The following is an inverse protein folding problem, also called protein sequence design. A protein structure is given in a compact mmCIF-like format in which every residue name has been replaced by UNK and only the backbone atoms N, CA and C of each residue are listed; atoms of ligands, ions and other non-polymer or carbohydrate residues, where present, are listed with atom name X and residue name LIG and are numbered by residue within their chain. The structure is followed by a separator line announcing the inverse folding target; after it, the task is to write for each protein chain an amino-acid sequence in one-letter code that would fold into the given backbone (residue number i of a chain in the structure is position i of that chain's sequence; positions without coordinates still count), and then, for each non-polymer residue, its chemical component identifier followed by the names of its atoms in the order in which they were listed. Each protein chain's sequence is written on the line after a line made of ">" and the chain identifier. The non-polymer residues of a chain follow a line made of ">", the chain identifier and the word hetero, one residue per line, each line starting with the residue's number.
data_IF_422725542633
#
_entry.id   IF_422725542633
#
_cell.length_a   1.000
_cell.length_b   1.000
_cell.length_c   1.000
_cell.angle_alpha   90.00
_cell.angle_beta   90.00
_cell.angle_gamma   90.00
#
_symmetry.space_group_name_H-M   'P 1'
#
loop_
_entity.id
_entity.type
_entity.pdbx_description
1 polymer ?
#
# COMPACT_ATOMS: atom_id res chain seq x y z
N UNK A 1 -21.88 -11.06 5.26
CA UNK A 1 -23.28 -11.37 6.53
C UNK A 1 -23.96 -10.24 5.82
N UNK A 2 -25.43 -10.30 5.49
CA UNK A 2 -26.14 -9.15 5.58
C UNK A 2 -27.31 -8.70 6.68
N UNK A 3 -27.10 -7.76 7.08
CA UNK A 3 -28.05 -7.28 8.15
C UNK A 3 -29.58 -6.50 7.02
N UNK A 4 -30.27 -6.64 8.05
CA UNK A 4 -31.35 -6.22 7.59
C UNK A 4 -32.75 -5.74 8.50
N UNK A 5 -32.88 -4.25 8.69
CA UNK A 5 -33.74 -3.75 9.41
C UNK A 5 -35.46 -4.33 8.87
N UNK A 6 -36.33 -4.28 10.05
CA UNK A 6 -37.77 -4.69 9.14
C UNK A 6 -38.24 -3.71 7.90
N UNK A 7 -38.78 -3.49 7.58
CA UNK A 7 -40.16 -2.35 6.83
C UNK A 7 -40.78 -1.48 8.04
N UNK A 8 -41.65 -2.78 8.41
CA UNK A 8 -42.28 -1.50 9.40
C UNK A 8 -41.46 -0.39 10.83
N UNK A 9 -40.37 -0.99 11.45
CA UNK A 9 -39.69 -0.49 11.65
C UNK A 9 -38.95 1.05 10.94
N UNK A 10 -38.51 0.71 9.77
CA UNK A 10 -38.16 1.81 9.09
C UNK A 10 -39.48 2.80 8.74
N UNK A 11 -40.34 2.07 8.47
CA UNK A 11 -41.45 3.19 8.20
C UNK A 11 -41.94 3.94 9.05
N UNK A 12 -41.99 3.93 10.60
CA UNK A 12 -42.04 4.78 11.74
C UNK A 12 -41.35 5.63 11.75
N UNK A 13 -39.94 5.22 11.31
CA UNK A 13 -38.89 5.84 12.01
C UNK A 13 -38.46 7.37 11.27
N UNK A 14 -38.21 7.87 11.77
CA UNK A 14 -38.18 9.17 11.48
C UNK A 14 -36.61 9.70 10.94
N UNK A 15 -35.55 8.98 10.85
CA UNK A 15 -34.19 8.55 10.45
C UNK A 15 -34.15 8.35 9.00
N UNK A 16 -35.44 7.35 8.27
CA UNK A 16 -35.45 6.84 7.03
C UNK A 16 -34.90 7.37 6.18
N UNK A 17 -36.04 8.76 6.09
CA UNK A 17 -35.47 9.48 4.77
C UNK A 17 -33.88 9.94 4.76
N UNK A 18 -33.06 10.08 5.90
CA UNK A 18 -31.36 9.97 5.48
C UNK A 18 -30.92 8.81 5.78
N UNK A 19 -31.38 7.93 6.44
CA UNK A 19 -31.30 6.60 6.82
C UNK A 19 -30.49 5.13 5.62
N UNK A 20 -31.76 5.53 4.80
CA UNK A 20 -32.83 4.69 3.36
C UNK A 20 -33.27 5.34 2.51
N UNK A 21 -32.73 5.87 1.74
CA UNK A 21 -33.71 7.03 0.94
C UNK A 21 -34.23 6.19 0.12
N UNK A 22 -33.43 5.56 -0.75
CA UNK A 22 -34.19 4.69 -1.82
C UNK A 22 -34.27 3.51 -1.68
N UNK A 23 -34.23 3.04 -0.29
CA UNK A 23 -34.76 1.52 0.08
C UNK A 23 -35.75 1.27 1.55
N UNK A 24 -36.88 0.43 0.78
CA UNK A 24 -37.68 0.20 1.82
C UNK A 24 -37.63 -0.04 3.39
N UNK A 25 -36.26 -0.68 3.61
CA UNK A 25 -36.10 -0.98 4.82
C UNK A 25 -34.02 -0.68 4.52
N UNK A 26 -33.88 -0.32 5.65
CA UNK A 26 -32.01 -0.47 6.08
C UNK A 26 -31.55 -1.32 5.69
N UNK A 27 -30.46 -1.82 4.91
CA UNK A 27 -29.66 -2.87 4.56
C UNK A 27 -28.27 -2.53 4.73
N UNK A 28 -27.57 -3.60 5.46
CA UNK A 28 -26.03 -3.14 5.87
C UNK A 28 -25.46 -4.47 5.25
N UNK A 29 -24.51 -4.61 4.23
CA UNK A 29 -22.96 -5.67 4.20
C UNK A 29 -22.48 -5.33 5.39
N UNK A 30 -22.05 -6.53 6.07
CA UNK A 30 -20.83 -6.49 7.11
C UNK A 30 -20.55 -7.82 6.38
N UNK A 31 -18.97 -7.70 6.04
CA UNK A 31 -18.07 -8.54 5.75
C UNK A 31 -17.92 -9.75 7.54
N UNK A 32 -17.44 -11.08 6.78
CA UNK A 32 -17.60 -12.38 8.06
C UNK A 32 -15.87 -11.89 8.77
N UNK A 33 -14.95 -10.97 8.00
CA UNK A 33 -13.96 -10.35 8.30
C UNK A 33 -14.07 -8.51 8.94
N UNK A 34 -14.98 -8.13 8.95
CA UNK A 34 -15.69 -7.22 9.46
C UNK A 34 -15.01 -6.49 10.72
N UNK A 35 -14.46 -7.36 11.48
CA UNK A 35 -13.51 -7.25 13.01
C UNK A 35 -12.30 -6.74 12.46
N UNK A 36 -11.66 -7.58 11.54
CA UNK A 36 -10.16 -7.16 11.34
C UNK A 36 -9.92 -6.07 10.23
N UNK A 37 -11.40 -5.54 9.60
CA UNK A 37 -11.27 -4.49 8.96
C UNK A 37 -11.66 -3.27 9.78
N UNK A 38 -12.41 -3.32 11.03
CA UNK A 38 -12.42 -2.50 11.99
C UNK A 38 -10.83 -1.95 12.68
N UNK A 39 -10.39 -3.47 13.19
CA UNK A 39 -9.23 -3.43 13.46
C UNK A 39 -8.04 -2.18 12.28
N UNK A 40 -8.09 -2.37 11.24
CA UNK A 40 -7.16 -2.10 10.56
C UNK A 40 -7.40 -0.32 10.28
N UNK A 41 -8.62 -0.04 10.17
CA UNK A 41 -9.14 1.52 10.59
C UNK A 41 -8.66 2.15 11.78
N UNK A 42 -9.03 1.37 13.14
CA UNK A 42 -8.59 2.08 14.06
C UNK A 42 -7.01 1.82 13.69
N UNK A 43 -6.10 0.98 13.40
CA UNK A 43 -4.71 1.34 13.54
C UNK A 43 -4.31 2.03 12.60
N UNK A 44 -5.21 2.51 11.23
CA UNK A 44 -4.72 3.15 10.16
C UNK A 44 -5.22 4.82 10.94
N UNK A 45 -5.93 4.75 12.23
CA UNK A 45 -5.61 6.53 12.36
C UNK A 45 -4.67 7.06 13.19
N UNK A 46 -3.29 6.05 13.98
CA UNK A 46 -3.04 6.24 15.02
C UNK A 46 -1.00 6.87 14.00
N UNK A 47 -0.58 7.49 14.92
CA UNK A 47 0.72 8.05 14.65
C UNK A 47 1.91 6.83 13.97
N UNK A 48 2.05 6.05 14.49
CA UNK A 48 2.78 4.97 13.87
C UNK A 48 2.85 4.21 12.82
N UNK A 49 1.13 4.00 12.28
CA UNK A 49 0.32 4.16 10.99
C UNK A 49 1.19 5.03 10.26
N UNK A 50 1.11 6.17 10.66
CA UNK A 50 1.14 7.62 9.42
C UNK A 50 2.56 7.51 9.42
N UNK A 51 3.74 7.19 9.92
CA UNK A 51 4.68 6.96 10.40
C UNK A 51 5.03 5.42 9.61
N UNK A 52 5.02 4.78 9.56
CA UNK A 52 4.94 3.04 8.80
C UNK A 52 4.51 3.39 7.57
N UNK A 53 3.32 4.33 7.16
CA UNK A 53 3.34 4.15 6.01
C UNK A 53 3.78 5.13 4.89
N UNK A 54 4.64 6.48 5.65
CA UNK A 54 5.52 6.62 5.01
C UNK A 54 7.08 6.20 4.65
N UNK A 55 7.80 5.30 5.46
CA UNK A 55 8.60 4.48 5.65
C UNK A 55 7.93 2.94 4.56
N UNK A 56 6.82 2.62 4.48
CA UNK A 56 6.70 1.58 3.00
C UNK A 56 7.03 2.56 1.84
N UNK A 57 6.19 3.85 1.46
CA UNK A 57 6.59 4.46 0.73
C UNK A 57 7.75 4.50 0.02
N UNK A 58 8.84 4.62 0.66
CA UNK A 58 10.52 4.53 0.51
C UNK A 58 10.60 3.24 -0.31
N UNK A 59 9.97 2.38 0.20
CA UNK A 59 10.27 0.77 -0.43
C UNK A 59 9.37 0.30 -1.51
N UNK A 60 8.25 0.41 -1.19
CA UNK A 60 7.26 1.05 -2.55
C UNK A 60 8.22 1.35 -3.69
N UNK A 61 8.78 2.66 -3.46
CA UNK A 61 9.40 3.73 -4.72
C UNK A 61 10.58 2.82 -5.52
N UNK A 62 11.24 2.46 -4.27
CA UNK A 62 12.48 1.59 -4.39
C UNK A 62 12.24 0.15 -5.64
N UNK A 63 11.64 -0.08 -5.32
CA UNK A 63 10.81 -1.57 -6.47
C UNK A 63 10.43 -1.04 -7.90
N UNK A 64 9.63 0.08 -7.44
CA UNK A 64 9.21 0.97 -8.64
C UNK A 64 10.13 1.58 -9.78
N UNK A 65 11.33 2.30 -9.02
CA UNK A 65 12.35 2.20 -9.89
C UNK A 65 13.01 1.13 -10.04
N UNK A 66 13.16 -0.19 -9.50
CA UNK A 66 14.06 -1.33 -9.99
C UNK A 66 13.68 -1.97 -11.03
N UNK A 67 12.21 -2.12 -11.13
CA UNK A 67 11.32 -2.18 -12.22
C UNK A 67 11.47 -1.20 -13.80
N UNK A 68 11.14 0.02 -13.46
CA UNK A 68 10.92 1.01 -14.28
C UNK A 68 12.07 1.52 -14.68
N UNK A 69 13.20 1.83 -14.16
CA UNK A 69 14.77 2.07 -14.58
C UNK A 69 15.67 0.97 -14.54
N UNK A 70 15.36 0.33 -13.80
CA UNK A 70 16.72 -1.22 -13.94
C UNK A 70 16.22 -2.37 -15.23
N UNK A 71 15.17 -2.34 -15.46
CA UNK A 71 14.29 -3.10 -16.16
C UNK A 71 14.18 -4.19 -15.87
N UNK A 72 14.46 -4.40 -14.41
CA UNK A 72 14.39 -5.97 -13.80
C UNK A 72 13.00 -6.41 -14.03
N UNK A 73 11.92 -6.66 -14.97
CA UNK A 73 11.05 -7.35 -15.18
C UNK A 73 10.99 -8.57 -14.92
N UNK A 74 11.82 -9.57 -14.87
CA UNK A 74 11.84 -10.69 -15.13
C UNK A 74 13.68 -10.96 -14.74
N UNK A 75 13.06 -11.91 -13.95
CA UNK A 75 14.48 -12.95 -13.16
C UNK A 75 15.27 -13.68 -14.30
N UNK A 76 16.20 -14.17 -14.30
CA UNK A 76 16.80 -14.17 -15.46
C UNK A 76 17.50 -15.51 -15.06
N UNK A 77 17.77 -16.05 -13.61
CA UNK A 77 18.30 -17.13 -13.24
C UNK A 77 17.35 -18.38 -12.26
N UNK A 78 17.11 -19.47 -12.26
CA UNK A 78 16.21 -20.55 -12.05
C UNK A 78 16.17 -20.68 -10.23
N UNK A 79 15.18 -20.25 -9.67
CA UNK A 79 14.84 -21.17 -8.02
C UNK A 79 15.23 -19.85 -7.32
N UNK A 80 15.13 -20.09 -6.00
CA UNK A 80 15.54 -19.12 -4.61
C UNK A 80 16.86 -18.39 -4.78
N UNK A 81 17.42 -18.91 -5.17
CA UNK A 81 18.85 -18.81 -4.67
C UNK A 81 19.35 -17.73 -5.88
N UNK A 82 19.28 -18.05 -7.76
CA UNK A 82 19.29 -17.41 -8.37
C UNK A 82 18.52 -16.07 -8.45
N UNK A 83 17.51 -16.14 -7.76
CA UNK A 83 16.39 -14.93 -7.31
C UNK A 83 17.11 -14.05 -6.65
N UNK A 84 17.26 -14.68 -5.07
CA UNK A 84 18.20 -13.69 -4.32
C UNK A 84 19.41 -12.90 -5.31
N UNK A 85 20.28 -14.16 -5.43
CA UNK A 85 21.12 -13.15 -6.06
C UNK A 85 21.10 -11.74 -6.95
N UNK A 86 20.09 -12.09 -8.04
CA UNK A 86 20.04 -11.23 -8.90
C UNK A 86 19.25 -10.00 -8.12
N UNK A 87 18.23 -9.95 -7.03
CA UNK A 87 17.88 -8.85 -6.13
C UNK A 87 18.82 -8.14 -5.58
N UNK A 88 19.66 -8.89 -5.15
CA UNK A 88 20.79 -8.54 -4.84
C UNK A 88 21.87 -7.10 -5.34
N UNK A 89 22.19 -7.96 -6.66
CA UNK A 89 23.15 -7.00 -7.57
C UNK A 89 21.82 -6.04 -7.94
N UNK A 90 20.89 -5.90 -8.04
CA UNK A 90 19.51 -4.91 -8.65
C UNK A 90 19.63 -3.81 -7.31
N UNK A 91 19.85 -4.59 -5.93
CA UNK A 91 19.74 -3.50 -4.94
C UNK A 91 21.14 -2.48 -4.90
N UNK A 92 22.46 -3.12 -5.45
CA UNK A 92 23.30 -2.85 -5.14
C UNK A 92 23.52 -1.52 -6.00
N UNK A 93 23.41 -1.74 -7.54
CA UNK A 93 23.25 -1.18 -8.67
C UNK A 93 22.25 0.25 -7.73
N UNK A 94 21.02 0.17 -7.46
CA UNK A 94 20.04 1.13 -6.74
C UNK A 94 20.39 1.69 -5.82
N UNK A 95 21.57 1.37 -4.69
CA UNK A 95 22.62 1.91 -3.78
C UNK A 95 23.38 2.65 -4.34
N UNK A 96 24.54 2.05 -4.95
CA UNK A 96 25.42 3.11 -5.90
C UNK A 96 24.19 4.34 -5.84
N UNK A 97 23.55 4.04 -7.54
CA UNK A 97 23.03 5.02 -7.86
C UNK A 97 22.10 6.32 -6.60
N UNK A 98 22.00 5.65 -5.93
CA UNK A 98 21.79 7.00 -4.59
C UNK A 98 22.67 7.64 -4.35
N UNK A 99 23.59 6.90 -3.85
CA UNK A 99 25.06 7.54 -3.27
C UNK A 99 25.88 8.63 -4.54
N UNK A 100 25.68 8.20 -5.63
CA UNK A 100 26.12 8.85 -6.93
C UNK A 100 25.73 10.33 -6.60
N UNK A 101 24.27 10.42 -6.34
CA UNK A 101 22.94 11.52 -6.34
C UNK A 101 23.20 12.25 -5.07
N UNK A 102 24.32 12.07 -3.84
CA UNK A 102 24.78 12.04 -2.44
C UNK A 102 25.98 13.66 -2.52
N UNK A 103 26.79 12.65 -3.52
CA UNK A 103 27.85 13.59 -4.03
C UNK A 103 27.84 14.75 -4.84
N UNK A 104 28.36 16.10 -4.34
CA UNK A 104 28.67 17.52 -4.98
C UNK A 104 28.79 17.07 -6.73
N UNK A 105 28.15 17.52 -7.06
CA UNK A 105 28.32 17.99 -8.75
C UNK A 105 29.40 18.93 -9.06
N UNK A 106 30.29 18.78 -8.31
CA UNK A 106 31.84 19.10 -9.12
C UNK A 106 32.03 17.69 -9.68
N UNK A 107 33.29 18.31 -10.54
CA UNK A 107 34.24 17.45 -11.72
C UNK A 107 34.91 16.22 -10.84
N UNK A 108 34.48 15.80 -11.25
CA UNK A 108 35.38 13.95 -10.38
C UNK A 108 36.98 14.74 -10.87
N UNK A 109 37.95 15.50 -9.98
CA UNK A 109 39.19 15.35 -10.38
C UNK A 109 39.75 14.35 -11.07
N UNK A 110 40.07 14.64 -12.38
CA UNK A 110 40.62 13.53 -13.46
C UNK A 110 42.23 14.28 -13.01
N UNK A 111 43.35 13.51 -12.57
CA UNK A 111 44.64 13.29 -12.74
C UNK A 111 45.21 13.22 -13.95
N UNK A 112 45.95 14.12 -14.31
CA UNK A 112 46.45 13.31 -16.01
C UNK A 112 47.64 12.00 -15.95
#
# INVERSE_FOLDING_TARGET
>A
MRYRASKHDCDACSMKPRCCPNTPARKIPRSMHEGARDMARAIATTDEYVTSRRQRKKVEMLFGHLKRILRLDRLRLRGPHGARDEFQLAAAAQNLRKLAKLLPNGPLWMPA
#
